data_IF_752022905003
#
_entry.id   IF_752022905003
#
_cell.length_a   1.000
_cell.length_b   1.000
_cell.length_c   1.000
_cell.angle_alpha   90.00
_cell.angle_beta   90.00
_cell.angle_gamma   90.00
#
_symmetry.space_group_name_H-M   'P 1'
#
loop_
_entity.id
_entity.type
_entity.pdbx_description
1 polymer ?
#
# COMPACT_ATOMS: atom_id res chain seq x y z
N UNK A 1 11.74 -6.54 35.38
CA UNK A 1 11.33 -5.94 34.42
C UNK A 1 11.02 -5.56 33.32
N UNK A 2 9.56 -5.77 32.71
CA UNK A 2 9.23 -5.84 31.27
C UNK A 2 8.57 -4.69 30.65
N UNK A 3 10.01 -4.45 30.10
CA UNK A 3 9.85 -3.21 29.02
C UNK A 3 8.92 -3.15 28.23
N UNK A 4 7.77 -2.30 28.48
CA UNK A 4 6.80 -2.62 27.48
C UNK A 4 7.07 -1.61 26.22
N UNK A 5 7.58 -1.71 25.67
CA UNK A 5 7.58 -1.00 24.25
C UNK A 5 6.37 -0.40 23.39
N UNK A 6 5.88 0.69 23.45
CA UNK A 6 4.66 1.09 22.69
C UNK A 6 5.39 1.27 21.72
N UNK A 7 4.80 0.22 20.52
CA UNK A 7 4.95 0.41 18.91
C UNK A 7 4.26 1.41 18.54
N UNK A 8 4.34 2.33 18.71
CA UNK A 8 3.55 3.23 17.49
C UNK A 8 3.08 3.18 15.98
N UNK A 9 2.41 3.62 15.53
CA UNK A 9 1.54 3.11 13.88
C UNK A 9 1.64 3.86 13.25
N UNK A 10 1.69 4.18 11.45
CA UNK A 10 1.15 5.13 10.57
C UNK A 10 0.50 4.23 9.33
N UNK A 11 -0.49 5.12 9.83
CA UNK A 11 -1.87 4.94 8.23
C UNK A 11 -0.88 5.61 7.12
N UNK A 12 -0.65 4.60 6.11
CA UNK A 12 -0.17 4.88 5.14
C UNK A 12 -0.93 5.44 3.60
N UNK A 13 -1.57 6.33 3.20
CA UNK A 13 -2.20 6.07 1.82
C UNK A 13 -1.39 6.58 0.84
N UNK A 14 -2.07 5.62 -0.30
CA UNK A 14 -1.19 4.95 -1.13
C UNK A 14 -2.05 4.79 -2.67
N UNK A 15 -1.60 5.69 -3.39
CA UNK A 15 -2.33 5.50 -4.92
C UNK A 15 -1.30 4.61 -5.90
N UNK A 16 -2.48 3.81 -6.35
CA UNK A 16 -1.74 2.81 -7.10
C UNK A 16 -2.13 2.89 -8.67
N UNK A 17 -1.16 3.18 -9.52
CA UNK A 17 -1.66 3.64 -11.15
C UNK A 17 -1.54 2.48 -11.90
N UNK A 18 -2.24 1.72 -13.05
CA UNK A 18 -1.94 1.01 -13.91
C UNK A 18 -1.38 1.56 -14.69
N UNK A 19 0.01 0.68 -15.27
CA UNK A 19 0.59 1.50 -16.41
C UNK A 19 0.11 1.22 -18.05
N UNK A 20 -0.76 0.48 -17.87
CA UNK A 20 -1.69 0.33 -19.22
C UNK A 20 -3.25 0.73 -18.66
N UNK A 21 -4.21 0.38 -19.84
CA UNK A 21 -5.66 0.54 -19.66
C UNK A 21 -6.17 -1.05 -19.26
N UNK A 22 -5.36 -2.09 -19.47
CA UNK A 22 -5.72 -3.71 -19.97
C UNK A 22 -5.32 -3.92 -18.24
N UNK A 23 -4.75 -3.24 -17.55
CA UNK A 23 -4.06 -3.50 -16.56
C UNK A 23 -5.43 -4.16 -15.19
N UNK A 24 -5.90 -5.62 -14.91
CA UNK A 24 -6.36 -5.61 -13.92
C UNK A 24 -5.89 -5.34 -12.30
N UNK A 25 -6.74 -4.18 -11.89
CA UNK A 25 -6.40 -3.84 -10.77
C UNK A 25 -6.89 -4.58 -9.13
N UNK A 26 -8.05 -5.89 -9.89
CA UNK A 26 -8.55 -6.46 -8.56
C UNK A 26 -7.30 -7.42 -8.34
N UNK A 27 -6.74 -8.12 -9.92
CA UNK A 27 -5.32 -8.94 -9.68
C UNK A 27 -4.20 -8.11 -8.81
N UNK A 28 -4.20 -7.09 -9.28
CA UNK A 28 -3.05 -6.04 -8.67
C UNK A 28 -3.55 -6.67 -6.86
N UNK A 29 -4.26 -5.92 -6.35
CA UNK A 29 -4.83 -6.14 -4.86
C UNK A 29 -4.55 -7.35 -4.36
N UNK A 30 -5.14 -8.69 -4.97
CA UNK A 30 -4.63 -9.72 -4.45
C UNK A 30 -3.19 -10.12 -4.37
N UNK A 31 -2.09 -9.87 -5.54
CA UNK A 31 -1.27 -9.85 -5.42
C UNK A 31 -0.37 -8.79 -4.24
N UNK A 32 -0.94 -8.04 -3.73
CA UNK A 32 -0.33 -7.03 -2.86
C UNK A 32 -0.60 -7.39 -1.71
N UNK A 33 -2.14 -8.23 -1.44
CA UNK A 33 -2.74 -9.35 -0.33
C UNK A 33 -1.35 -10.32 -0.35
N UNK A 34 -0.94 -11.07 -0.95
CA UNK A 34 -0.58 -12.06 -0.45
C UNK A 34 0.60 -11.90 -0.29
N UNK A 35 1.89 -10.89 -1.03
CA UNK A 35 3.16 -10.71 -1.05
C UNK A 35 2.91 -9.60 0.51
N UNK A 36 2.49 -9.13 1.07
CA UNK A 36 2.28 -8.02 2.10
C UNK A 36 2.70 -8.87 3.19
N UNK A 37 4.05 -8.57 3.94
CA UNK A 37 4.85 -8.45 4.71
C UNK A 37 3.77 -8.57 6.11
N UNK A 38 4.02 -9.66 7.22
CA UNK A 38 2.96 -9.87 8.14
C UNK A 38 2.74 -9.48 9.37
N UNK A 39 3.46 -7.87 9.32
CA UNK A 39 3.63 -6.72 9.85
C UNK A 39 3.08 -5.37 9.28
N UNK A 40 2.50 -5.93 8.41
CA UNK A 40 1.95 -4.79 7.58
C UNK A 40 0.03 -5.00 7.31
N UNK A 41 -0.41 -4.36 7.34
CA UNK A 41 -2.01 -4.85 7.31
C UNK A 41 -2.47 -3.63 6.22
N UNK A 42 -3.15 -4.14 5.16
CA UNK A 42 -4.36 -3.36 4.21
C UNK A 42 -5.29 -3.54 4.89
N UNK A 43 -5.55 -1.97 5.65
CA UNK A 43 -6.59 -1.80 5.79
C UNK A 43 -8.17 -1.36 5.43
N UNK A 44 -7.69 -0.91 4.29
CA UNK A 44 -8.86 -0.68 3.50
C UNK A 44 -8.35 -0.03 1.81
N UNK A 45 -8.98 -0.41 1.16
CA UNK A 45 -8.98 -0.13 -0.07
C UNK A 45 -10.11 0.07 -1.08
N UNK A 46 -10.16 1.05 -2.24
CA UNK A 46 -11.24 1.61 -3.07
C UNK A 46 -10.59 1.60 -4.62
N UNK A 47 -11.26 0.74 -5.51
CA UNK A 47 -10.82 1.21 -6.99
C UNK A 47 -11.97 2.28 -7.26
N UNK A 48 -11.45 3.93 -8.15
CA UNK A 48 -11.54 4.39 -8.10
C UNK A 48 -11.82 5.30 -9.66
N UNK A 49 -12.63 6.05 -9.96
CA UNK A 49 -11.80 6.81 -10.98
C UNK A 49 -11.25 7.60 -11.57
N UNK A 50 -9.81 7.29 -12.61
CA UNK A 50 -9.23 8.42 -12.83
C UNK A 50 -8.99 9.67 -13.54
N UNK A 51 -9.58 9.16 -15.01
CA UNK A 51 -9.85 9.81 -16.31
C UNK A 51 -9.62 8.45 -17.38
N UNK A 52 -10.64 8.82 -18.51
CA UNK A 52 -10.88 8.49 -19.46
C UNK A 52 -10.96 6.57 -19.85
N UNK A 53 -11.91 6.39 -18.29
CA UNK A 53 -12.23 5.26 -18.37
C UNK A 53 -10.81 4.40 -17.47
N UNK A 54 -10.24 4.66 -17.14
CA UNK A 54 -9.40 3.95 -16.31
C UNK A 54 -9.16 4.82 -15.16
N UNK A 55 -9.05 3.45 -14.31
CA UNK A 55 -9.57 3.39 -12.49
C UNK A 55 -8.19 3.22 -12.25
N UNK A 56 -7.69 3.74 -11.03
CA UNK A 56 -6.78 3.70 -9.53
C UNK A 56 -7.09 2.84 -8.61
N UNK A 57 -6.34 2.33 -7.72
CA UNK A 57 -6.22 1.80 -6.54
C UNK A 57 -6.05 2.53 -5.85
N UNK A 58 -7.04 2.93 -4.45
CA UNK A 58 -6.50 3.81 -3.38
C UNK A 58 -6.81 2.90 -2.39
N UNK A 59 -5.21 2.87 -1.87
CA UNK A 59 -5.04 1.46 -0.82
C UNK A 59 -4.87 2.47 1.10
N UNK A 60 -5.06 2.05 2.21
CA UNK A 60 -4.79 2.68 3.61
C UNK A 60 -3.92 1.20 3.64
N UNK A 61 -2.60 1.39 3.96
CA UNK A 61 -1.67 0.42 4.78
C UNK A 61 -1.58 0.90 6.43
N UNK A 62 -2.02 0.04 7.35
CA UNK A 62 -1.44 0.35 8.79
C UNK A 62 0.26 -0.16 9.23
N UNK A 63 1.21 0.66 9.60
CA UNK A 63 2.26 0.10 8.84
C UNK A 63 2.97 0.35 10.48
N UNK A 64 3.78 -0.57 11.42
CA UNK A 64 4.62 -0.25 12.78
C UNK A 64 5.63 1.18 12.60
N UNK A 65 5.61 1.93 13.13
CA UNK A 65 7.08 3.01 13.03
C UNK A 65 8.31 3.05 13.68
N UNK A 66 8.69 2.25 12.16
CA UNK A 66 10.24 1.42 12.46
C UNK A 66 10.44 1.85 11.39
N UNK A 67 12.12 1.70 11.18
CA UNK A 67 13.26 2.40 10.59
C UNK A 67 12.82 1.16 9.07
N UNK A 68 12.60 1.77 7.95
CA UNK A 68 13.08 0.95 6.61
C UNK A 68 11.46 0.27 6.65
N UNK A 69 10.41 0.03 6.97
CA UNK A 69 9.00 0.15 7.24
C UNK A 69 8.50 0.45 5.90
N UNK A 70 7.90 1.53 5.38
CA UNK A 70 8.10 2.43 4.34
C UNK A 70 8.68 1.95 3.19
N UNK A 71 9.80 2.05 3.37
CA UNK A 71 10.44 1.18 1.88
C UNK A 71 10.45 -0.04 2.19
N UNK A 72 9.80 -0.52 2.80
CA UNK A 72 9.72 -2.30 2.43
C UNK A 72 8.38 -1.98 1.63
N UNK A 73 7.42 -1.14 1.81
CA UNK A 73 6.17 -1.50 1.11
C UNK A 73 6.51 -0.91 -0.13
N UNK A 74 6.95 0.18 -0.38
CA UNK A 74 7.67 0.57 -1.69
C UNK A 74 8.25 -0.19 -2.73
N UNK A 75 9.55 -0.89 -1.81
CA UNK A 75 10.27 -2.30 -2.73
C UNK A 75 9.38 -3.58 -2.75
N UNK A 76 7.92 -3.92 -1.94
CA UNK A 76 6.99 -4.51 -2.56
C UNK A 76 6.37 -3.87 -3.70
N UNK A 77 5.78 -2.73 -3.73
CA UNK A 77 5.57 -2.26 -4.91
C UNK A 77 6.22 -2.18 -6.60
N UNK A 78 7.58 -1.99 -6.26
CA UNK A 78 8.29 -1.91 -7.42
C UNK A 78 8.72 -3.59 -7.72
N UNK A 79 7.99 -4.61 -6.96
CA UNK A 79 7.98 -5.86 -7.47
C UNK A 79 7.21 -6.35 -8.49
N UNK A 80 5.65 -5.45 -8.43
CA UNK A 80 4.57 -5.63 -9.19
C UNK A 80 4.47 -5.31 -10.34
N UNK A 81 5.08 -5.99 -11.34
CA UNK A 81 5.00 -5.33 -12.51
C UNK A 81 3.36 -4.82 -13.19
N UNK A 82 3.90 -3.73 -13.98
CA UNK A 82 2.45 -3.08 -14.37
C UNK A 82 1.67 -2.02 -13.94
N UNK A 83 2.94 -1.42 -12.49
CA UNK A 83 1.44 -0.69 -11.73
C UNK A 83 2.81 0.21 -10.91
N UNK A 84 2.55 1.63 -10.65
CA UNK A 84 3.24 2.49 -10.33
C UNK A 84 2.47 2.81 -9.08
N UNK A 85 3.05 3.45 -8.23
CA UNK A 85 2.46 3.94 -7.11
C UNK A 85 2.96 5.34 -6.77
N UNK A 86 2.74 6.01 -5.64
CA UNK A 86 2.18 7.17 -4.88
C UNK A 86 2.32 7.34 -3.53
N UNK A 87 2.88 7.58 -2.43
CA UNK A 87 2.61 7.78 -0.95
C UNK A 87 1.47 9.13 -1.01
N UNK A 88 0.27 9.30 -0.60
CA UNK A 88 -0.39 10.50 -0.75
C UNK A 88 -0.25 11.38 0.58
N UNK A 89 -0.05 10.16 1.60
CA UNK A 89 -0.21 10.53 3.23
C UNK A 89 0.24 9.72 3.75
N UNK A 90 1.33 10.34 5.01
CA UNK A 90 1.67 9.39 5.99
C UNK A 90 0.84 9.92 7.43
N UNK A 91 0.38 9.42 8.40
CA UNK A 91 -0.47 9.76 9.50
C UNK A 91 -0.12 8.65 10.67
N UNK A 92 0.25 9.58 11.82
CA UNK A 92 0.41 8.52 13.05
C UNK A 92 -0.65 8.23 13.57
N UNK A 93 -0.43 7.20 14.00
CA UNK A 93 -2.25 6.52 15.09
C UNK A 93 -1.58 6.13 15.88
#
# INVERSE_FOLDING_TARGET
>A
MKVIIMVAYNAVLVEIYPDDPDVNLENVLETIKERLPSDIELKDYKIEPLAFGINKLVAIFIIPEEEGKVKQLEDLFASIEGVSMEIQSITRI
#
